data_IF_151672791625
#
_entry.id   IF_151672791625
#
_cell.length_a   1.000
_cell.length_b   1.000
_cell.length_c   1.000
_cell.angle_alpha   90.00
_cell.angle_beta   90.00
_cell.angle_gamma   90.00
#
_symmetry.space_group_name_H-M   'P 1'
#
loop_
_entity.id
_entity.type
_entity.pdbx_description
1 polymer ?
#
# COMPACT_ATOMS: atom_id res chain seq x y z
N UNK A 1 6.05 -14.15 -1.43
CA UNK A 1 5.24 -12.88 -1.19
C UNK A 1 5.01 -11.84 0.14
N UNK A 2 5.41 -10.65 -0.15
CA UNK A 2 5.68 -9.88 0.85
C UNK A 2 4.68 -9.85 1.92
N UNK A 3 4.39 -10.51 3.37
CA UNK A 3 3.73 -9.45 4.18
C UNK A 3 4.04 -8.23 4.70
N UNK A 4 2.87 -7.57 4.44
CA UNK A 4 2.82 -5.86 4.82
C UNK A 4 2.14 -5.91 6.06
N UNK A 5 2.66 -5.42 7.05
CA UNK A 5 1.47 -5.04 8.24
C UNK A 5 1.20 -3.43 7.79
N UNK A 6 -0.57 -3.97 8.56
CA UNK A 6 -1.26 -2.32 8.02
C UNK A 6 -1.05 -1.26 8.79
N UNK A 7 -1.29 -0.40 8.98
CA UNK A 7 -1.63 0.80 9.93
C UNK A 7 -0.51 0.84 10.66
N UNK A 8 1.11 0.80 10.32
CA UNK A 8 1.95 1.08 11.19
C UNK A 8 2.32 2.69 11.36
N UNK A 9 1.24 3.16 12.24
CA UNK A 9 1.38 4.57 12.70
C UNK A 9 2.17 4.88 13.98
N UNK A 10 2.19 4.36 14.77
CA UNK A 10 3.13 4.55 16.07
C UNK A 10 4.54 4.04 15.70
N UNK A 11 5.65 4.48 16.56
CA UNK A 11 7.13 3.87 16.33
C UNK A 11 7.03 3.10 17.47
N UNK A 12 6.06 1.83 18.32
CA UNK A 12 5.65 1.84 19.07
C UNK A 12 5.58 0.01 18.65
N UNK A 13 4.56 0.27 17.28
CA UNK A 13 3.97 -0.67 16.63
C UNK A 13 5.04 -1.19 15.40
N UNK A 14 5.74 -0.51 15.45
CA UNK A 14 7.14 -0.39 14.18
C UNK A 14 8.08 -1.29 14.73
N UNK A 15 8.04 -1.09 15.92
CA UNK A 15 9.41 -2.06 16.64
C UNK A 15 8.68 -3.40 17.04
N UNK A 16 7.92 -3.55 16.57
CA UNK A 16 6.84 -5.15 16.93
C UNK A 16 6.77 -5.56 15.58
N UNK A 17 6.94 -5.00 14.22
CA UNK A 17 6.89 -5.74 13.00
C UNK A 17 8.37 -6.23 12.41
N UNK A 18 8.80 -7.38 12.31
CA UNK A 18 9.95 -8.28 11.83
C UNK A 18 10.38 -7.27 10.92
N UNK A 19 11.65 -7.08 10.58
CA UNK A 19 12.30 -6.69 9.81
C UNK A 19 12.22 -6.88 8.26
N UNK A 20 12.15 -8.22 8.42
CA UNK A 20 11.47 -8.86 6.45
C UNK A 20 10.12 -9.14 6.68
N UNK A 21 9.58 -7.97 6.95
CA UNK A 21 8.32 -7.52 6.35
C UNK A 21 8.03 -5.82 5.84
N UNK A 22 7.10 -5.99 4.95
CA UNK A 22 7.02 -4.49 4.83
C UNK A 22 5.79 -3.85 6.15
N UNK A 23 5.89 -2.34 6.15
CA UNK A 23 4.54 -1.48 6.16
C UNK A 23 3.86 -1.25 5.77
N UNK A 24 2.27 -0.57 6.27
CA UNK A 24 1.40 0.56 5.64
C UNK A 24 1.84 1.04 6.81
N UNK A 25 1.38 2.70 5.91
CA UNK A 25 1.58 3.76 7.51
C UNK A 25 0.91 5.17 6.29
N UNK A 26 0.33 5.38 7.25
CA UNK A 26 -1.33 6.62 7.03
C UNK A 26 -0.65 7.78 7.10
N UNK A 27 -0.34 8.71 6.28
CA UNK A 27 0.23 9.76 6.01
C UNK A 27 -0.60 10.93 5.55
N UNK A 28 -0.82 12.19 7.15
CA UNK A 28 -1.64 12.84 6.54
C UNK A 28 -0.51 14.60 6.97
N UNK A 29 -1.03 15.95 6.49
CA UNK A 29 -0.90 17.04 6.90
C UNK A 29 -1.09 17.48 8.18
N UNK A 30 -0.46 17.77 9.22
CA UNK A 30 -1.16 18.06 10.65
C UNK A 30 -0.35 19.49 10.77
N UNK A 31 -0.26 20.68 10.75
CA UNK A 31 0.26 22.09 11.15
C UNK A 31 1.27 21.97 10.29
N UNK A 32 1.36 21.67 9.37
CA UNK A 32 2.31 22.18 8.55
C UNK A 32 3.54 21.01 8.21
N UNK A 33 3.28 19.82 9.24
CA UNK A 33 4.08 18.69 9.64
C UNK A 33 3.24 16.95 9.13
N UNK A 34 4.59 16.36 8.69
CA UNK A 34 3.68 14.63 8.38
C UNK A 34 3.50 14.17 9.84
N UNK A 35 2.55 13.56 9.93
CA UNK A 35 2.16 12.70 10.80
C UNK A 35 1.32 11.63 10.24
N UNK A 36 1.54 10.35 11.08
CA UNK A 36 0.89 9.07 10.88
C UNK A 36 -0.27 8.85 11.70
N UNK A 37 -1.34 9.03 10.55
CA UNK A 37 -2.44 8.85 11.43
C UNK A 37 -3.48 8.65 9.87
N UNK A 38 -4.51 7.78 10.42
CA UNK A 38 -5.68 7.35 9.37
C UNK A 38 -6.79 8.30 9.76
N UNK A 39 -7.07 8.89 10.81
CA UNK A 39 -8.61 9.81 11.00
C UNK A 39 -7.87 11.36 10.36
N UNK A 40 -9.12 11.84 10.43
CA UNK A 40 -9.01 13.37 10.37
C UNK A 40 -8.72 14.22 11.41
N UNK A 41 -8.30 15.36 11.49
CA UNK A 41 -8.56 15.82 12.91
C UNK A 41 -7.55 15.66 14.35
N UNK A 42 -6.33 14.66 13.99
CA UNK A 42 -5.68 13.86 14.73
C UNK A 42 -4.46 14.16 14.41
N UNK A 43 -3.55 14.16 15.71
CA UNK A 43 -1.95 15.24 15.60
C UNK A 43 -1.56 13.40 15.16
N UNK A 44 -1.46 12.37 15.59
CA UNK A 44 -0.59 11.22 15.13
C UNK A 44 0.57 11.35 15.98
N UNK A 45 1.81 9.84 15.48
CA UNK A 45 2.69 10.34 15.58
C UNK A 45 3.47 10.87 14.38
N UNK A 46 4.80 11.41 14.65
CA UNK A 46 5.72 12.18 13.40
C UNK A 46 6.19 11.05 12.67
N UNK A 47 5.80 11.15 11.24
CA UNK A 47 6.50 10.68 10.33
C UNK A 47 8.29 10.44 10.57
N UNK A 48 8.96 11.19 10.77
CA UNK A 48 9.94 11.38 10.71
C UNK A 48 10.80 10.77 11.63
N UNK A 49 10.06 10.84 13.31
CA UNK A 49 10.66 9.80 13.78
C UNK A 49 10.14 8.49 13.57
N UNK A 50 9.23 7.94 13.11
CA UNK A 50 8.96 6.46 12.27
C UNK A 50 9.91 6.26 11.27
N UNK A 51 10.87 7.29 10.38
CA UNK A 51 11.22 6.83 9.46
C UNK A 51 12.67 7.01 9.74
N UNK A 52 12.73 7.72 10.79
CA UNK A 52 14.01 7.61 11.36
C UNK A 52 14.98 5.74 11.83
N UNK A 53 13.76 5.31 12.69
CA UNK A 53 13.37 3.63 12.96
C UNK A 53 13.43 2.90 11.71
N UNK A 54 13.09 3.06 10.60
CA UNK A 54 12.40 2.03 9.57
C UNK A 54 13.47 1.20 9.12
N UNK A 55 13.48 -0.14 9.51
CA UNK A 55 14.38 -1.20 8.54
C UNK A 55 14.06 -2.27 8.20
N UNK A 56 12.93 -2.34 7.93
CA UNK A 56 12.13 -3.03 7.13
C UNK A 56 11.40 -2.98 5.22
N UNK A 57 11.26 -4.35 5.16
CA UNK A 57 11.63 -4.79 3.41
C UNK A 57 10.89 -3.70 2.41
N UNK A 58 9.66 -3.00 2.73
CA UNK A 58 9.44 -2.11 2.11
C UNK A 58 7.99 -0.90 2.97
N UNK A 59 8.11 0.15 2.57
CA UNK A 59 6.67 0.90 2.71
C UNK A 59 5.88 1.53 2.21
N UNK A 60 4.36 1.24 2.71
CA UNK A 60 3.50 1.55 2.01
C UNK A 60 2.80 3.25 2.80
N UNK A 61 2.97 4.41 1.69
CA UNK A 61 2.93 5.83 2.11
C UNK A 61 1.11 5.87 1.36
N UNK A 62 0.65 5.45 2.67
CA UNK A 62 -1.22 5.73 1.92
C UNK A 62 -1.44 7.04 2.57
N UNK A 63 -1.58 8.13 1.24
CA UNK A 63 -1.39 9.22 1.37
C UNK A 63 -2.52 9.64 1.85
N UNK A 64 -3.18 10.54 2.51
CA UNK A 64 -4.27 11.01 3.04
C UNK A 64 -4.70 12.22 2.74
N UNK A 65 -3.81 12.83 2.33
CA UNK A 65 -4.02 14.51 2.26
C UNK A 65 -3.24 14.41 0.46
N UNK A 66 -3.96 15.45 -0.29
CA UNK A 66 -3.08 15.49 -1.13
C UNK A 66 -2.00 16.73 -1.21
N UNK A 67 -0.74 16.16 -1.81
CA UNK A 67 0.28 16.91 -2.22
C UNK A 67 1.52 16.80 -1.36
N UNK A 68 1.51 15.96 -1.00
CA UNK A 68 2.26 15.24 0.40
C UNK A 68 3.38 14.51 -0.72
N UNK A 69 3.16 14.00 -1.48
CA UNK A 69 4.03 13.06 -1.85
C UNK A 69 5.42 13.42 -1.80
N UNK A 70 5.64 14.67 -2.83
CA UNK A 70 7.18 15.48 -2.67
C UNK A 70 7.69 15.26 -1.41
N UNK A 71 7.07 15.49 -0.31
CA UNK A 71 7.47 15.72 1.39
C UNK A 71 7.91 14.66 1.89
N UNK A 72 7.00 13.61 1.84
CA UNK A 72 7.18 12.36 2.02
C UNK A 72 8.54 11.53 1.11
N UNK A 73 8.49 11.28 -0.35
CA UNK A 73 9.61 10.95 -0.88
C UNK A 73 11.13 11.74 -0.47
N UNK A 74 10.95 13.29 -0.29
CA UNK A 74 12.19 13.87 0.55
C UNK A 74 12.69 13.26 1.90
N UNK A 75 11.71 12.95 2.41
CA UNK A 75 11.77 12.66 4.40
C UNK A 75 12.07 11.13 3.40
N UNK A 76 12.02 10.06 2.82
CA UNK A 76 12.36 8.48 2.95
C UNK A 76 13.69 8.89 1.90
N UNK A 77 13.77 9.74 0.96
CA UNK A 77 15.07 9.96 0.95
C UNK A 77 16.73 10.40 1.52
N UNK A 78 16.19 11.53 2.76
CA UNK A 78 17.19 11.57 4.08
C UNK A 78 17.18 10.06 5.07
N UNK A 79 16.76 9.14 5.26
CA UNK A 79 16.63 7.75 5.66
C UNK A 79 17.27 6.92 4.70
N UNK A 80 17.27 7.27 3.34
CA UNK A 80 18.17 5.47 2.40
C UNK A 80 16.71 4.97 2.07
N UNK A 81 15.44 5.30 3.02
CA UNK A 81 14.46 4.18 2.19
C UNK A 81 14.19 4.32 1.05
N UNK A 82 14.63 3.52 -0.16
CA UNK A 82 14.47 3.39 -1.48
C UNK A 82 12.99 2.66 -1.99
N UNK A 83 13.20 1.47 -1.17
CA UNK A 83 12.10 0.16 -1.19
C UNK A 83 10.46 0.68 -1.09
N UNK A 84 9.69 1.54 -1.22
CA UNK A 84 8.50 2.30 -1.44
C UNK A 84 7.39 2.95 -2.45
N UNK A 85 5.86 2.90 -2.06
CA UNK A 85 5.39 3.28 -2.59
C UNK A 85 4.36 4.06 -2.23
N UNK A 86 3.57 4.73 -3.07
CA UNK A 86 2.57 5.52 -2.77
C UNK A 86 1.05 5.11 -2.76
N UNK A 87 0.58 5.20 -2.04
CA UNK A 87 -1.30 4.56 -2.28
C UNK A 87 -2.22 5.54 -2.09
N UNK A 88 -3.18 5.79 -2.40
CA UNK A 88 -4.23 6.62 -2.31
C UNK A 88 -3.76 7.93 -3.04
N UNK A 89 -3.49 8.05 -4.03
CA UNK A 89 -2.49 9.39 -4.43
C UNK A 89 -4.01 9.96 -5.85
N UNK A 90 -4.21 11.28 -5.30
CA UNK A 90 -5.49 11.61 -6.10
C UNK A 90 -4.94 11.80 -7.34
N UNK A 91 -5.89 11.69 -8.67
CA UNK A 91 -5.62 11.52 -10.16
C UNK A 91 -4.88 12.38 -10.80
N UNK A 92 -5.31 14.08 -10.35
CA UNK A 92 -4.18 15.12 -10.80
C UNK A 92 -2.76 15.03 -10.28
N UNK A 93 -2.24 14.26 -8.72
CA UNK A 93 -1.17 14.46 -8.27
C UNK A 93 -0.63 12.84 -8.57
N UNK A 94 -0.95 11.61 -8.97
CA UNK A 94 -0.67 11.03 -9.67
C UNK A 94 -0.18 11.04 -11.09
N UNK A 95 -0.61 11.95 -11.69
CA UNK A 95 -0.13 12.74 -13.09
C UNK A 95 0.72 13.29 -13.19
N UNK A 96 0.92 14.04 -12.61
CA UNK A 96 2.39 14.61 -12.31
C UNK A 96 3.57 14.31 -11.47
N UNK A 97 3.27 13.22 -10.25
CA UNK A 97 4.10 12.25 -10.68
C UNK A 97 4.97 11.46 -11.62
N UNK A 98 3.70 10.65 -12.85
CA UNK A 98 4.23 10.29 -13.92
C UNK A 98 5.11 10.84 -14.96
N UNK A 99 4.71 12.32 -14.53
CA UNK A 99 5.37 12.87 -15.86
C UNK A 99 6.70 13.59 -15.08
N UNK A 100 6.67 12.96 -13.93
CA UNK A 100 8.01 13.31 -13.28
C UNK A 100 9.17 11.73 -13.11
N UNK A 101 8.40 10.86 -13.88
CA UNK A 101 8.96 9.54 -13.98
C UNK A 101 8.98 8.51 -12.96
N UNK A 102 8.34 9.18 -11.67
CA UNK A 102 8.20 8.21 -10.69
C UNK A 102 7.33 7.36 -10.75
N UNK A 103 7.62 6.22 -10.95
CA UNK A 103 6.57 5.52 -10.69
C UNK A 103 6.21 4.62 -9.41
N UNK A 104 6.94 4.94 -8.42
CA UNK A 104 6.44 4.27 -6.96
C UNK A 104 5.04 4.60 -6.68
N UNK A 105 4.06 4.20 -7.41
CA UNK A 105 2.52 4.49 -7.13
C UNK A 105 1.89 3.44 -7.22
N UNK A 106 0.89 3.20 -6.82
CA UNK A 106 0.02 2.37 -6.89
C UNK A 106 -1.23 2.46 -7.29
N UNK A 107 -1.82 1.91 -8.49
CA UNK A 107 -3.27 2.11 -8.81
C UNK A 107 -4.39 1.22 -8.21
N UNK A 108 -5.72 1.20 -8.56
CA UNK A 108 -6.58 0.70 -7.75
C UNK A 108 -6.99 -0.36 -8.28
N UNK A 109 -7.11 -1.60 -8.11
CA UNK A 109 -8.58 -2.64 -9.16
C UNK A 109 -9.44 -2.96 -7.62
N UNK A 110 -10.47 -3.24 -8.14
CA UNK A 110 -11.71 -3.45 -7.32
C UNK A 110 -12.79 -4.14 -7.97
N UNK A 111 -13.96 -5.04 -7.12
CA UNK A 111 -15.55 -4.43 -7.69
C UNK A 111 -15.91 -3.12 -8.12
N UNK A 112 -15.13 -2.09 -7.67
CA UNK A 112 -15.67 -0.16 -8.04
C UNK A 112 -14.63 0.44 -8.86
N UNK A 113 -13.82 -0.34 -8.92
CA UNK A 113 -12.71 0.44 -9.89
C UNK A 113 -12.34 -0.69 -11.03
N UNK A 114 -12.39 -0.49 -11.92
CA UNK A 114 -12.59 -1.22 -13.35
C UNK A 114 -10.92 -1.79 -13.82
N UNK A 115 -11.10 -3.11 -14.08
CA UNK A 115 -9.55 -3.40 -14.30
C UNK A 115 -8.92 -2.58 -15.29
N UNK A 116 -9.34 -1.93 -16.27
CA UNK A 116 -9.09 -0.88 -17.69
C UNK A 116 -9.00 0.32 -17.32
N UNK A 117 -9.26 0.75 -16.41
CA UNK A 117 -8.41 2.16 -15.03
C UNK A 117 -7.20 1.43 -14.63
N UNK A 118 -6.83 0.76 -14.22
CA UNK A 118 -5.34 0.91 -13.56
C UNK A 118 -4.32 0.32 -15.39
N UNK A 119 -5.02 -0.67 -16.15
CA UNK A 119 -4.59 -0.61 -17.27
C UNK A 119 -4.26 0.37 -18.15
N UNK A 120 -5.01 1.42 -18.09
CA UNK A 120 -4.25 2.71 -18.60
C UNK A 120 -3.15 3.48 -18.12
N UNK A 121 -2.70 2.76 -17.26
CA UNK A 121 -1.52 3.32 -16.36
C UNK A 121 -0.02 2.46 -16.46
N UNK A 122 -0.13 1.42 -17.39
CA UNK A 122 0.51 -0.17 -17.57
C UNK A 122 2.12 0.53 -18.24
N UNK A 123 3.24 0.51 -17.53
CA UNK A 123 4.50 1.02 -17.79
C UNK A 123 4.39 2.41 -17.18
N UNK A 124 3.51 2.86 -16.44
CA UNK A 124 3.96 4.11 -16.04
C UNK A 124 3.83 4.33 -14.51
N UNK A 125 3.31 3.50 -13.98
CA UNK A 125 3.50 2.71 -12.11
C UNK A 125 3.60 1.29 -11.83
N UNK A 126 4.26 1.11 -11.01
CA UNK A 126 4.85 -0.44 -10.79
C UNK A 126 3.92 -1.03 -9.74
N UNK A 127 3.12 -0.84 -9.77
CA UNK A 127 1.93 -1.26 -8.81
C UNK A 127 0.79 -1.20 -8.69
N UNK A 128 -0.44 -2.66 -8.52
CA UNK A 128 -1.70 -2.10 -8.44
C UNK A 128 -2.02 -3.09 -6.60
N UNK A 129 -2.97 -2.49 -6.81
CA UNK A 129 -3.93 -2.27 -5.04
C UNK A 129 -4.59 -2.76 -5.62
N UNK A 130 -4.74 -4.14 -5.20
CA UNK A 130 -6.30 -5.08 -5.32
C UNK A 130 -7.13 -4.97 -4.01
N UNK A 131 -8.18 -4.09 -4.34
CA UNK A 131 -8.74 -4.46 -2.57
C UNK A 131 -9.90 -5.01 -2.89
N UNK A 132 -10.94 -5.34 -2.11
CA UNK A 132 -11.90 -6.38 -1.63
C UNK A 132 -12.66 -5.85 -0.47
N UNK A 133 -13.67 -5.12 -1.52
CA UNK A 133 -14.85 -4.27 -0.47
C UNK A 133 -15.89 -5.74 -0.18
N UNK A 134 -16.55 -6.21 -1.32
CA UNK A 134 -17.56 -7.47 -1.06
C UNK A 134 -16.82 -8.72 -1.51
N UNK A 135 -15.79 -8.99 -2.08
CA UNK A 135 -15.63 -10.13 -2.55
C UNK A 135 -13.56 -9.97 -2.87
N UNK A 136 -13.07 -10.95 -3.13
CA UNK A 136 -11.83 -11.22 -4.31
C UNK A 136 -11.98 -10.47 -5.50
N UNK A 137 -11.96 -9.67 -6.38
CA UNK A 137 -11.74 -9.07 -7.61
C UNK A 137 -11.08 -9.77 -8.54
N UNK A 138 -9.87 -9.94 -7.70
CA UNK A 138 -9.11 -10.90 -8.52
C UNK A 138 -9.58 -12.41 -9.22
N UNK A 139 -9.61 -12.56 -10.28
CA UNK A 139 -9.18 -14.06 -11.20
C UNK A 139 -8.06 -14.44 -11.95
N UNK A 140 -8.58 -15.32 -12.36
CA UNK A 140 -7.50 -16.08 -13.50
C UNK A 140 -7.02 -15.05 -14.28
N UNK A 141 -7.76 -14.50 -15.13
CA UNK A 141 -8.09 -13.68 -16.17
C UNK A 141 -7.78 -12.34 -15.76
N UNK A 142 -7.86 -11.03 -14.79
CA UNK A 142 -7.84 -10.17 -14.28
C UNK A 142 -5.76 -10.84 -13.51
N UNK A 143 -6.11 -11.51 -13.18
CA UNK A 143 -4.65 -11.74 -12.76
C UNK A 143 -3.47 -11.69 -13.69
N UNK A 144 -3.77 -12.56 -15.05
CA UNK A 144 -2.98 -12.27 -16.08
C UNK A 144 -2.71 -10.73 -16.53
N UNK A 145 -3.47 -10.11 -16.66
CA UNK A 145 -3.80 -8.95 -17.22
C UNK A 145 -3.05 -7.79 -16.86
N UNK A 146 -2.96 -7.77 -15.16
CA UNK A 146 -2.54 -7.43 -14.65
C UNK A 146 -0.77 -7.84 -14.31
N UNK A 147 -0.48 -8.89 -13.86
CA UNK A 147 0.63 -9.43 -13.83
C UNK A 147 1.77 -8.86 -15.01
N UNK A 148 1.34 -9.00 -15.80
CA UNK A 148 2.34 -8.63 -17.28
C UNK A 148 2.69 -7.00 -16.60
N UNK A 149 2.03 -6.51 -16.10
CA UNK A 149 2.09 -4.75 -16.41
C UNK A 149 2.63 -4.69 -14.66
N UNK A 150 2.22 -5.04 -13.99
CA UNK A 150 2.52 -4.34 -12.38
C UNK A 150 2.76 -5.56 -11.31
N UNK A 151 3.81 -4.89 -10.18
CA UNK A 151 3.70 -5.60 -8.60
C UNK A 151 2.30 -6.00 -8.68
N UNK A 152 1.58 -7.16 -8.09
CA UNK A 152 0.46 -6.68 -7.47
C UNK A 152 0.00 -7.03 -5.64
N UNK A 153 -0.08 -5.81 -5.07
CA UNK A 153 -0.48 -6.26 -3.42
C UNK A 153 -1.87 -6.11 -3.34
N UNK A 154 -2.01 -7.42 -2.67
CA UNK A 154 -3.32 -7.92 -2.51
C UNK A 154 -3.87 -7.44 -0.74
N UNK A 155 -5.15 -6.59 -0.65
CA UNK A 155 -5.94 -6.49 0.75
C UNK A 155 -6.31 -7.73 1.03
N UNK A 156 -6.09 -7.64 2.16
CA UNK A 156 -6.45 -9.08 3.23
C UNK A 156 -8.05 -8.75 3.62
N UNK A 157 -8.87 -9.59 3.33
CA UNK A 157 -10.14 -9.53 3.76
C UNK A 157 -10.81 -8.80 4.58
N UNK A 158 -9.84 -8.88 6.19
CA UNK A 158 -10.37 -8.34 7.34
C UNK A 158 -9.98 -7.13 7.44
N UNK A 159 -9.21 -6.13 6.05
CA UNK A 159 -9.42 -4.73 6.40
C UNK A 159 -10.52 -4.23 5.62
N UNK A 160 -11.14 -5.25 5.24
CA UNK A 160 -12.55 -4.60 4.36
C UNK A 160 -13.69 -5.01 5.21
N UNK A 161 -13.54 -5.20 6.52
CA UNK A 161 -14.50 -5.75 7.21
C UNK A 161 -14.71 -7.08 7.26
N UNK A 162 -14.60 -8.04 6.19
CA UNK A 162 -14.61 -9.41 6.35
C UNK A 162 -14.34 -10.19 7.34
N UNK A 163 -15.12 -11.34 7.80
CA UNK A 163 -14.36 -12.26 9.06
C UNK A 163 -13.10 -12.82 8.70
N UNK A 164 -11.89 -12.42 9.85
CA UNK A 164 -10.38 -13.09 9.50
C UNK A 164 -10.81 -14.52 9.05
N UNK A 165 -12.01 -15.32 9.28
CA UNK A 165 -11.81 -17.06 8.89
C UNK A 165 -11.92 -16.55 7.02
N UNK A 166 -12.17 -15.24 6.32
CA UNK A 166 -12.03 -15.43 4.96
C UNK A 166 -10.78 -15.49 4.05
N UNK A 167 -9.59 -15.08 5.35
CA UNK A 167 -8.08 -14.91 4.89
C UNK A 167 -7.81 -16.36 3.98
N UNK A 168 -8.78 -17.86 4.89
CA UNK A 168 -8.22 -18.90 3.97
C UNK A 168 -9.09 -19.02 3.07
N UNK A 169 -10.05 -18.78 2.64
CA UNK A 169 -10.94 -19.11 1.27
C UNK A 169 -10.27 -18.03 0.30
N UNK A 170 -9.66 -16.97 0.60
CA UNK A 170 -9.23 -15.70 -0.19
C UNK A 170 -7.83 -16.90 -0.62
N UNK A 171 -6.63 -17.43 0.09
CA UNK A 171 -5.76 -17.85 -0.04
C UNK A 171 -5.85 -19.10 -0.62
N UNK A 172 -7.62 -20.03 -0.75
CA UNK A 172 -7.66 -20.77 -1.68
C UNK A 172 -7.78 -20.37 -2.67
N UNK A 173 -8.50 -19.38 -3.44
CA UNK A 173 -8.93 -18.71 -4.77
C UNK A 173 -7.67 -18.14 -5.25
N UNK A 174 -6.51 -17.82 -4.39
CA UNK A 174 -5.74 -17.59 -4.90
C UNK A 174 -4.24 -18.74 -5.28
N UNK A 175 -4.89 -19.95 -5.27
CA UNK A 175 -4.03 -21.24 -5.63
C UNK A 175 -3.60 -20.79 -7.29
N UNK A 176 -2.75 -20.86 -7.39
CA UNK A 176 -1.97 -20.63 -9.05
C UNK A 176 -1.53 -19.35 -9.73
N UNK A 177 -1.74 -18.03 -8.77
CA UNK A 177 -1.97 -16.85 -8.41
C UNK A 177 -0.43 -16.16 -7.74
N UNK A 178 0.46 -15.67 -7.76
CA UNK A 178 1.74 -15.63 -7.22
C UNK A 178 1.64 -13.93 -7.05
N UNK A 179 0.48 -13.37 -6.07
CA UNK A 179 0.61 -11.98 -5.65
C UNK A 179 2.30 -11.70 -4.64
N UNK A 180 2.62 -10.33 -5.59
CA UNK A 180 3.79 -10.26 -4.54
C UNK A 180 3.76 -9.69 -3.10
N UNK A 181 2.62 -8.87 -2.41
CA UNK A 181 2.42 -8.42 -1.55
C UNK A 181 1.10 -8.69 -1.45
N UNK A 182 1.00 -8.67 0.73
CA UNK A 182 -0.03 -8.63 1.32
C UNK A 182 -0.35 -7.70 2.31
N UNK A 183 -1.30 -6.80 2.25
CA UNK A 183 -1.37 -6.23 3.36
C UNK A 183 -2.31 -6.81 4.18
N UNK A 184 -2.12 -6.84 5.82
CA UNK A 184 -3.01 -7.81 6.68
C UNK A 184 -2.63 -7.45 7.91
N UNK A 185 -3.74 -7.72 8.51
CA UNK A 185 -3.73 -6.97 10.56
C UNK A 185 -2.99 -8.16 11.07
N UNK A 186 -3.30 -9.24 10.26
CA UNK A 186 -3.15 -11.28 10.61
C UNK A 186 -1.98 -11.51 9.70
N UNK A 187 -1.25 -11.06 9.30
CA UNK A 187 0.02 -11.04 8.33
C UNK A 187 0.58 -12.97 8.64
N UNK A 188 0.67 -13.36 9.85
CA UNK A 188 0.53 -14.98 9.75
C UNK A 188 0.30 -15.68 9.43
N UNK A 189 -1.44 -15.31 8.84
CA UNK A 189 -2.61 -16.12 8.69
C UNK A 189 -2.52 -16.46 7.37
N UNK A 190 -1.24 -15.79 6.59
CA UNK A 190 -0.96 -15.62 5.10
C UNK A 190 -0.22 -16.67 4.56
N UNK A 191 0.99 -17.21 5.84
CA UNK A 191 2.10 -17.93 5.86
C UNK A 191 1.78 -19.38 5.29
#
# INVERSE_FOLDING_TARGET
MLLIEHRVNTLEKLRTVPSDRGVEIDVRDYDGTLRCVHDPLLTGSSLEELLANFDHQLAIFNVKCDGLERQVAHLAAKYNIENYFFLDVANPSLVQLIRKGDKRVAVRFSEYEPIEFALAFRGQVEWVWVDCFTRLPLDSASYRRLKQHFKICLVSPELQQHPRTNIRDFREQLTGMKVDAVCSDYCSDWR
#
